data_IF_818733841269
#
_entry.id   IF_818733841269
#
_cell.length_a   1.000
_cell.length_b   1.000
_cell.length_c   1.000
_cell.angle_alpha   90.00
_cell.angle_beta   90.00
_cell.angle_gamma   90.00
#
_symmetry.space_group_name_H-M   'P 1'
#
loop_
_entity.id
_entity.type
_entity.pdbx_description
1 polymer ?
#
# COMPACT_ATOMS: atom_id res chain seq x y z
N UNK A 1 -4.82 -23.90 55.09
CA UNK A 1 -4.71 -23.33 53.67
C UNK A 1 -6.09 -23.53 52.80
N UNK A 2 -6.74 -22.28 52.47
CA UNK A 2 -7.60 -22.20 51.74
C UNK A 2 -7.36 -21.85 50.28
N UNK A 3 -7.94 -22.20 49.21
CA UNK A 3 -7.66 -21.39 47.79
C UNK A 3 -7.74 -20.39 47.32
N UNK A 4 -7.55 -18.94 47.22
CA UNK A 4 -8.35 -17.82 46.52
C UNK A 4 -9.10 -18.15 45.43
N UNK A 5 -10.47 -17.44 45.46
CA UNK A 5 -11.19 -17.57 44.15
C UNK A 5 -10.65 -16.45 43.15
N UNK A 6 -10.55 -16.65 42.02
CA UNK A 6 -10.56 -15.68 40.96
C UNK A 6 -11.60 -15.23 40.62
N UNK A 7 -12.64 -14.07 40.54
CA UNK A 7 -14.00 -13.75 40.39
C UNK A 7 -13.65 -13.23 38.90
N UNK A 8 -14.23 -13.73 37.53
CA UNK A 8 -14.34 -13.06 36.30
C UNK A 8 -15.29 -12.22 36.04
N UNK A 9 -14.48 -11.76 36.02
CA UNK A 9 -14.86 -9.91 35.46
C UNK A 9 -15.77 -9.74 34.15
N UNK A 10 -16.94 -10.04 33.57
CA UNK A 10 -17.16 -9.99 32.26
C UNK A 10 -17.93 -8.60 31.33
N UNK A 11 -16.52 -8.21 30.95
CA UNK A 11 -16.95 -7.06 30.10
C UNK A 11 -17.45 -7.12 28.55
N UNK A 12 -18.08 -8.34 28.29
CA UNK A 12 -18.83 -8.54 27.24
C UNK A 12 -20.12 -7.91 27.51
N UNK A 13 -20.78 -7.55 28.56
CA UNK A 13 -22.35 -6.62 28.27
C UNK A 13 -22.47 -5.58 28.45
N UNK A 14 -21.58 -5.23 28.66
CA UNK A 14 -21.85 -3.53 28.39
C UNK A 14 -21.68 -2.77 26.62
N UNK A 15 -20.79 -3.56 25.76
CA UNK A 15 -20.78 -3.05 24.14
C UNK A 15 -21.68 -3.48 23.87
N UNK A 16 -22.55 -4.68 23.75
CA UNK A 16 -23.88 -4.90 23.04
C UNK A 16 -24.88 -3.85 23.37
N UNK A 17 -25.10 -3.50 24.41
CA UNK A 17 -25.85 -2.69 24.64
C UNK A 17 -25.99 -0.89 24.38
N UNK A 18 -24.40 -0.57 23.87
CA UNK A 18 -24.20 0.58 23.65
C UNK A 18 -24.69 0.57 21.79
N UNK A 19 -24.49 -0.22 20.58
CA UNK A 19 -24.79 -0.58 19.89
C UNK A 19 -25.82 -0.82 19.72
N UNK A 20 -26.66 -1.26 20.41
CA UNK A 20 -28.88 -1.66 20.07
C UNK A 20 -29.46 0.20 20.22
N UNK A 21 -28.60 1.01 21.57
CA UNK A 21 -29.35 1.81 21.75
C UNK A 21 -28.99 2.62 20.84
N UNK A 22 -28.19 2.75 19.80
CA UNK A 22 -27.22 3.41 18.79
C UNK A 22 -28.32 3.37 17.29
N UNK A 23 -28.90 2.30 17.15
CA UNK A 23 -29.49 1.94 16.22
C UNK A 23 -30.85 2.00 16.54
N UNK A 24 -31.23 1.88 17.59
CA UNK A 24 -32.71 2.02 18.03
C UNK A 24 -33.28 3.80 17.92
N UNK A 25 -32.09 4.54 17.99
CA UNK A 25 -32.26 5.76 17.76
C UNK A 25 -32.47 6.26 16.33
N UNK A 26 -31.65 5.72 15.71
CA UNK A 26 -31.23 5.92 14.18
C UNK A 26 -32.99 5.12 13.72
N UNK A 27 -33.48 4.26 14.18
CA UNK A 27 -34.99 4.18 13.57
C UNK A 27 -35.67 5.11 13.98
N UNK A 28 -36.24 5.08 14.94
CA UNK A 28 -37.04 6.42 15.47
C UNK A 28 -36.61 7.64 14.84
N UNK A 29 -35.65 8.17 14.79
CA UNK A 29 -35.04 9.48 14.09
C UNK A 29 -35.46 9.03 12.42
N UNK A 30 -35.66 7.92 11.65
CA UNK A 30 -36.03 7.54 10.57
C UNK A 30 -37.45 8.22 10.36
N UNK A 31 -38.23 7.20 11.48
CA UNK A 31 -39.79 6.73 11.11
C UNK A 31 -40.52 8.75 11.34
N UNK A 32 -39.97 9.69 12.55
CA UNK A 32 -40.35 10.30 12.96
C UNK A 32 -40.21 11.75 11.31
N UNK A 33 -38.84 11.57 10.82
CA UNK A 33 -38.50 12.36 9.90
C UNK A 33 -39.35 12.01 8.15
N UNK A 34 -39.29 10.67 8.24
CA UNK A 34 -40.13 10.25 7.19
C UNK A 34 -42.08 10.74 7.29
N UNK A 35 -42.84 10.67 8.03
CA UNK A 35 -44.02 11.13 8.81
C UNK A 35 -43.94 12.79 8.55
N UNK A 36 -42.71 13.60 8.94
CA UNK A 36 -42.82 14.81 8.65
C UNK A 36 -42.65 15.17 7.42
N UNK A 37 -41.81 14.41 6.14
CA UNK A 37 -41.60 14.49 4.60
C UNK A 37 -43.34 14.53 4.25
N UNK A 38 -43.92 13.78 4.65
CA UNK A 38 -45.69 13.18 3.89
C UNK A 38 -46.49 14.33 3.62
N UNK A 39 -46.57 15.47 4.79
CA UNK A 39 -47.58 16.19 5.32
C UNK A 39 -47.23 17.78 5.05
N UNK A 40 -46.19 17.79 4.12
CA UNK A 40 -46.43 18.98 3.58
C UNK A 40 -45.32 20.04 2.68
N UNK A 41 -45.96 20.93 1.89
CA UNK A 41 -45.93 21.37 0.61
C UNK A 41 -44.68 21.87 -0.21
N UNK A 42 -43.27 21.53 0.94
CA UNK A 42 -42.49 22.54 0.80
C UNK A 42 -41.15 20.96 -0.27
N UNK A 43 -41.39 20.21 -0.45
CA UNK A 43 -41.10 18.64 -0.75
C UNK A 43 -39.49 19.31 -1.37
N UNK A 44 -38.89 19.40 -2.40
CA UNK A 44 -37.59 20.10 -2.89
C UNK A 44 -37.02 20.36 -1.90
N UNK A 45 -36.81 21.29 -0.86
CA UNK A 45 -36.21 21.28 0.35
C UNK A 45 -35.79 20.38 1.34
N UNK A 46 -36.91 19.66 1.53
CA UNK A 46 -36.72 18.95 2.46
C UNK A 46 -36.11 17.61 1.79
N UNK A 47 -36.41 17.44 0.40
CA UNK A 47 -35.46 16.03 -0.07
C UNK A 47 -34.27 16.56 -0.18
N UNK A 48 -33.49 18.09 0.17
CA UNK A 48 -32.18 18.86 -0.19
C UNK A 48 -31.77 18.62 1.17
N UNK A 49 -32.61 18.78 2.20
CA UNK A 49 -31.90 18.69 3.77
C UNK A 49 -31.65 17.01 4.04
N UNK A 50 -32.77 16.25 3.81
CA UNK A 50 -32.39 14.62 4.07
C UNK A 50 -30.82 14.06 3.23
N UNK A 51 -30.72 14.55 2.02
CA UNK A 51 -29.72 14.13 1.25
C UNK A 51 -28.70 14.66 2.19
N UNK A 52 -28.63 15.99 2.41
CA UNK A 52 -27.30 16.77 3.04
C UNK A 52 -27.22 16.02 4.76
N UNK A 53 -28.43 15.86 5.55
CA UNK A 53 -27.87 15.18 6.61
C UNK A 53 -27.71 13.67 6.25
N UNK A 54 -28.12 13.03 5.04
CA UNK A 54 -27.09 11.12 5.21
C UNK A 54 -25.90 11.68 4.29
N UNK A 55 -25.21 12.69 3.44
CA UNK A 55 -24.51 12.78 3.50
C UNK A 55 -23.12 12.98 4.48
N UNK A 56 -23.69 14.07 4.91
CA UNK A 56 -22.90 14.15 6.62
C UNK A 56 -22.67 13.05 7.71
N UNK A 57 -23.62 12.13 7.88
CA UNK A 57 -23.97 11.09 8.83
C UNK A 57 -22.69 9.79 7.72
N UNK A 58 -22.48 9.47 6.45
CA UNK A 58 -21.77 9.34 5.47
C UNK A 58 -20.56 9.66 6.00
N UNK A 59 -20.15 10.99 5.60
CA UNK A 59 -18.80 11.51 6.30
C UNK A 59 -18.51 11.75 7.64
N UNK A 60 -18.98 11.76 8.00
CA UNK A 60 -19.31 11.55 9.70
C UNK A 60 -18.81 10.21 10.33
N UNK A 61 -19.34 9.43 9.79
CA UNK A 61 -19.36 7.84 10.07
C UNK A 61 -17.94 6.98 9.60
N UNK A 62 -17.77 7.94 8.02
CA UNK A 62 -16.16 7.05 7.40
C UNK A 62 -15.24 7.86 8.39
N UNK A 63 -15.02 9.34 8.88
CA UNK A 63 -14.19 9.76 9.72
C UNK A 63 -14.10 8.69 10.71
N UNK A 64 -14.94 8.04 11.65
CA UNK A 64 -14.98 7.73 13.07
C UNK A 64 -14.44 6.47 13.14
N UNK A 65 -15.08 5.23 11.79
CA UNK A 65 -14.79 4.87 11.32
C UNK A 65 -13.03 4.28 11.05
N UNK A 66 -12.32 5.15 10.32
CA UNK A 66 -11.43 4.73 9.63
C UNK A 66 -10.14 4.98 11.54
N UNK A 67 -10.74 5.74 12.12
CA UNK A 67 -9.87 6.59 13.82
C UNK A 67 -10.72 5.14 14.65
N UNK A 68 -11.71 4.29 14.67
CA UNK A 68 -12.00 3.22 15.39
C UNK A 68 -11.00 1.73 14.96
N UNK A 69 -11.20 2.40 13.67
CA UNK A 69 -10.42 0.70 12.88
C UNK A 69 -8.55 0.78 13.55
N UNK A 70 -8.70 2.31 13.39
CA UNK A 70 -7.04 2.36 14.05
C UNK A 70 -7.11 2.38 15.28
N UNK A 71 -7.67 2.54 16.38
CA UNK A 71 -7.65 2.35 17.95
C UNK A 71 -7.71 0.88 17.94
N UNK A 72 -8.68 0.45 16.99
CA UNK A 72 -9.12 -1.47 17.01
C UNK A 72 -7.72 -2.17 17.11
N UNK A 73 -7.12 -1.80 16.02
CA UNK A 73 -5.78 -2.60 15.70
C UNK A 73 -4.48 -1.81 15.74
N UNK A 74 -4.47 -0.57 16.29
CA UNK A 74 -3.25 0.09 16.44
C UNK A 74 -2.76 -0.20 17.49
N UNK A 75 -3.22 -0.80 18.68
CA UNK A 75 -2.32 -1.48 20.26
C UNK A 75 -2.15 -2.77 20.46
N UNK A 76 -1.68 -3.33 18.87
CA UNK A 76 -1.34 -4.65 19.50
C UNK A 76 0.39 -4.40 19.05
N UNK A 77 1.28 -4.30 20.11
CA UNK A 77 2.23 -4.54 20.13
C UNK A 77 3.35 -3.93 19.16
N UNK A 78 4.48 -2.98 19.29
CA UNK A 78 5.56 -3.30 18.39
C UNK A 78 5.96 -4.68 17.93
N UNK A 79 5.70 -4.71 16.66
CA UNK A 79 6.31 -6.18 16.19
C UNK A 79 7.57 -5.84 16.01
N UNK A 80 8.33 -6.51 16.83
CA UNK A 80 9.83 -6.72 17.18
C UNK A 80 10.16 -6.66 15.88
N UNK A 81 9.90 -7.81 14.63
CA UNK A 81 10.30 -7.71 13.82
C UNK A 81 10.56 -6.60 12.54
N UNK A 82 9.73 -5.71 12.67
CA UNK A 82 9.53 -4.81 12.11
C UNK A 82 9.99 -3.32 12.15
N UNK A 83 10.79 -2.75 11.40
CA UNK A 83 11.18 -1.19 12.41
C UNK A 83 10.83 -0.14 12.11
N UNK A 84 9.27 -0.40 11.35
CA UNK A 84 8.51 0.61 10.89
C UNK A 84 7.75 0.73 11.59
N UNK A 85 6.30 1.66 11.47
CA UNK A 85 5.02 2.05 12.35
C UNK A 85 4.05 0.47 11.29
N UNK A 86 3.59 -0.28 12.12
CA UNK A 86 2.69 -0.82 11.58
C UNK A 86 1.02 -0.49 10.98
N UNK A 87 1.17 -0.49 9.92
CA UNK A 87 0.06 0.38 9.66
C UNK A 87 -1.36 -0.63 8.36
N UNK A 88 -2.48 -0.31 8.68
CA UNK A 88 -3.40 -1.10 8.26
C UNK A 88 -4.40 -0.01 7.45
N UNK A 89 -4.77 -0.27 6.20
CA UNK A 89 -5.74 0.07 5.49
C UNK A 89 -6.66 -0.94 4.33
N UNK A 90 -7.50 -0.82 3.73
CA UNK A 90 -7.92 -1.48 2.81
C UNK A 90 -8.18 -1.20 1.41
N UNK A 91 -7.96 -2.23 0.44
CA UNK A 91 -8.47 -1.91 -0.89
C UNK A 91 -9.66 -1.82 -1.63
N UNK A 92 -10.29 -1.66 -2.72
CA UNK A 92 -11.58 -1.24 -2.84
C UNK A 92 -12.29 -2.46 -3.20
N UNK A 93 -11.74 -3.35 -2.95
CA UNK A 93 -12.54 -4.83 -2.88
C UNK A 93 -12.50 -5.51 -1.74
N UNK A 94 -12.08 -4.29 -0.65
CA UNK A 94 -12.11 -5.71 0.88
C UNK A 94 -11.34 -6.21 1.55
N UNK A 95 -9.96 -6.21 0.81
CA UNK A 95 -8.90 -6.58 1.24
C UNK A 95 -8.07 -5.98 1.99
N UNK A 96 -7.91 -6.18 3.49
CA UNK A 96 -7.79 -5.34 4.59
C UNK A 96 -5.84 -6.04 4.44
N UNK A 97 -5.08 -4.41 4.07
CA UNK A 97 -3.89 -4.54 3.82
C UNK A 97 -3.01 -4.36 5.09
N UNK A 98 -1.45 -4.51 5.40
CA UNK A 98 -0.96 -4.47 5.84
C UNK A 98 0.56 -4.01 5.45
N UNK A 99 1.06 -2.75 6.60
CA UNK A 99 1.99 -2.39 5.67
C UNK A 99 3.22 -1.84 6.74
N UNK A 100 4.23 -1.66 6.70
CA UNK A 100 5.78 -0.66 7.44
C UNK A 100 5.58 0.47 6.91
N UNK A 101 5.03 1.73 7.48
CA UNK A 101 5.57 2.74 7.64
C UNK A 101 6.31 3.49 8.37
N UNK A 102 7.69 4.50 7.28
CA UNK A 102 8.95 4.58 7.90
C UNK A 102 8.98 6.03 7.79
N UNK A 103 8.89 7.27 8.73
CA UNK A 103 8.50 8.50 9.15
C UNK A 103 9.99 8.79 8.32
N UNK A 104 10.31 9.75 6.95
CA UNK A 104 11.96 10.71 7.07
C UNK A 104 12.15 11.01 8.30
N UNK A 105 13.55 10.82 8.71
CA UNK A 105 14.68 11.73 9.36
C UNK A 105 14.81 12.85 9.19
N UNK A 106 14.97 13.04 7.62
CA UNK A 106 15.34 14.56 7.43
C UNK A 106 14.46 15.32 6.64
N UNK A 107 14.01 16.25 6.80
CA UNK A 107 12.62 17.34 6.08
C UNK A 107 11.50 16.36 6.17
N UNK A 108 10.18 17.62 6.57
CA UNK A 108 9.48 17.22 6.96
C UNK A 108 8.28 17.95 6.43
N UNK A 109 8.45 18.85 4.87
CA UNK A 109 7.35 19.18 4.49
C UNK A 109 6.70 18.88 3.57
N UNK A 110 5.78 19.52 3.59
CA UNK A 110 4.54 18.83 2.45
C UNK A 110 4.63 18.52 1.08
N UNK A 111 6.26 18.32 0.57
CA UNK A 111 6.86 17.80 -0.48
C UNK A 111 7.63 16.56 -0.13
N UNK A 112 7.40 16.30 0.89
CA UNK A 112 8.57 15.42 1.56
C UNK A 112 8.29 14.06 0.09
N UNK A 113 9.18 13.51 -0.33
CA UNK A 113 8.83 12.54 -1.23
C UNK A 113 8.55 10.74 -0.86
N UNK A 114 7.88 10.29 -1.65
CA UNK A 114 7.52 9.33 -0.31
C UNK A 114 7.62 7.90 -1.75
N UNK A 115 8.15 7.08 -1.27
CA UNK A 115 8.14 5.65 -1.78
C UNK A 115 7.64 4.45 -1.62
N UNK A 116 6.49 3.95 -2.43
CA UNK A 116 6.02 2.61 -1.71
C UNK A 116 6.47 1.17 -2.18
N UNK A 117 7.10 0.62 -1.50
CA UNK A 117 7.92 -0.65 -1.80
C UNK A 117 6.97 -1.89 -1.91
N UNK A 118 7.12 -2.86 -2.63
CA UNK A 118 6.47 -3.95 -3.19
C UNK A 118 7.55 -5.31 -3.25
N UNK A 119 7.50 -6.27 -2.36
CA UNK A 119 7.61 -7.66 -1.87
C UNK A 119 7.54 -8.63 -3.39
N UNK A 120 8.51 -9.40 -3.42
CA UNK A 120 8.40 -10.58 -4.54
C UNK A 120 7.53 -11.68 -3.83
N UNK A 121 6.87 -12.58 -4.92
CA UNK A 121 6.13 -13.46 -4.70
C UNK A 121 6.34 -14.29 -3.64
N UNK A 122 5.85 -14.63 -2.51
CA UNK A 122 6.09 -15.64 -1.09
C UNK A 122 6.65 -14.89 -0.42
N UNK A 123 7.26 -13.73 -0.33
CA UNK A 123 8.08 -12.88 0.29
C UNK A 123 6.35 -12.15 1.02
N UNK A 124 7.08 -11.07 2.06
CA UNK A 124 6.77 -9.83 2.44
C UNK A 124 7.21 -8.72 2.97
N UNK A 125 6.78 -7.33 3.14
CA UNK A 125 6.85 -6.14 3.77
C UNK A 125 8.82 -5.88 4.36
N UNK A 126 8.93 -7.30 4.89
CA UNK A 126 9.95 -7.31 5.96
C UNK A 126 11.39 -7.17 4.81
N UNK A 127 11.36 -7.61 3.74
CA UNK A 127 12.71 -7.76 3.07
C UNK A 127 13.44 -6.61 2.48
N UNK A 128 11.85 -5.40 2.83
CA UNK A 128 12.71 -3.90 2.90
C UNK A 128 12.76 -3.76 4.03
N UNK A 129 13.35 -4.04 5.17
CA UNK A 129 12.78 -3.47 6.46
C UNK A 129 14.53 -2.42 6.33
N UNK A 130 15.40 -3.00 5.67
CA UNK A 130 17.49 -2.57 5.72
C UNK A 130 17.10 -1.37 4.61
N UNK A 131 16.47 -1.70 3.70
CA UNK A 131 16.27 -0.42 2.48
C UNK A 131 16.02 0.58 3.10
N UNK A 132 14.24 0.10 3.52
CA UNK A 132 13.61 1.44 4.13
C UNK A 132 14.05 2.59 5.11
N UNK A 133 15.04 1.54 6.02
CA UNK A 133 15.83 2.37 7.29
C UNK A 133 16.38 3.63 6.10
N UNK A 134 17.39 3.26 5.08
CA UNK A 134 18.64 3.79 4.27
C UNK A 134 17.61 4.78 3.53
N UNK A 135 16.66 4.37 2.53
CA UNK A 135 15.70 5.39 2.00
C UNK A 135 15.35 6.59 3.13
N UNK A 136 14.75 6.14 4.06
CA UNK A 136 14.36 7.19 5.76
C UNK A 136 15.42 7.95 5.90
N UNK A 137 16.83 7.75 6.19
CA UNK A 137 17.93 8.31 6.48
C UNK A 137 17.99 9.22 5.55
N UNK A 138 17.95 8.93 3.84
CA UNK A 138 18.45 10.26 3.01
C UNK A 138 16.51 10.95 2.41
N UNK A 139 15.92 10.98 3.68
CA UNK A 139 15.00 12.13 3.69
C UNK A 139 13.71 11.52 2.88
N UNK A 140 13.53 10.01 2.31
CA UNK A 140 11.92 10.21 2.26
C UNK A 140 11.26 9.00 3.19
N UNK A 141 9.84 9.58 2.97
CA UNK A 141 8.92 8.72 3.73
C UNK A 141 8.91 7.41 2.57
N UNK A 142 8.48 5.99 3.46
CA UNK A 142 8.46 4.84 2.74
C UNK A 142 7.36 4.47 3.57
N UNK A 143 6.40 3.92 2.22
CA UNK A 143 5.52 2.33 2.63
C UNK A 143 5.81 1.30 1.86
N UNK A 144 6.36 -0.05 3.42
CA UNK A 144 6.53 -1.34 2.38
C UNK A 144 4.81 -1.60 2.83
N UNK A 145 4.91 -2.82 1.72
CA UNK A 145 3.24 -3.24 2.06
C UNK A 145 3.34 -4.44 1.90
N UNK A 146 2.60 -5.46 2.75
CA UNK A 146 2.49 -7.06 2.17
C UNK A 146 1.12 -7.00 1.42
N UNK A 147 1.76 -7.45 0.18
CA UNK A 147 0.68 -7.41 -0.98
C UNK A 147 -0.35 -8.49 -0.67
N UNK A 148 -1.99 -8.43 -1.22
CA UNK A 148 -2.41 -9.51 -0.79
C UNK A 148 -2.35 -10.84 -0.79
N UNK A 149 -3.03 -11.49 0.07
CA UNK A 149 -2.51 -12.96 0.24
C UNK A 149 -1.17 -13.47 1.12
N UNK A 150 -0.51 -12.59 1.16
CA UNK A 150 1.18 -12.83 1.71
C UNK A 150 1.21 -11.66 3.40
N UNK A 151 2.11 -12.20 4.11
CA UNK A 151 2.44 -11.61 5.57
C UNK A 151 1.38 -11.61 6.27
N UNK A 152 0.68 -10.49 6.78
CA UNK A 152 -0.09 -10.08 7.40
C UNK A 152 -1.63 -9.64 6.41
N UNK A 153 -1.65 -9.33 5.50
CA UNK A 153 -2.62 -9.13 4.05
C UNK A 153 -3.70 -10.12 3.57
N UNK A 154 -3.90 -11.25 4.71
CA UNK A 154 -4.63 -12.14 4.99
C UNK A 154 -6.54 -12.47 4.45
N UNK A 155 -6.88 -11.35 4.87
CA UNK A 155 -7.86 -11.23 5.27
C UNK A 155 -8.41 -10.73 4.57
N UNK A 156 -9.90 -10.94 3.76
CA UNK A 156 -10.65 -10.01 3.05
C UNK A 156 -12.54 -10.28 3.42
N UNK A 157 -12.75 -9.24 3.67
CA UNK A 157 -14.35 -9.00 4.65
C UNK A 157 -13.93 -10.49 5.98
N UNK A 158 -15.23 -11.75 5.75
CA UNK A 158 -15.15 -12.67 6.58
C UNK A 158 -13.98 -13.98 5.83
N UNK A 159 -13.12 -14.17 4.81
CA UNK A 159 -12.28 -14.87 4.56
C UNK A 159 -10.51 -14.63 4.96
N UNK A 160 -10.19 -16.15 5.10
CA UNK A 160 -9.22 -15.52 4.86
C UNK A 160 -8.39 -16.40 3.42
N UNK A 161 -7.60 -15.28 2.89
CA UNK A 161 -7.11 -15.62 1.47
C UNK A 161 -5.52 -15.89 1.42
N UNK A 162 -4.74 -16.66 0.66
CA UNK A 162 -3.71 -16.98 0.55
C UNK A 162 -3.07 -17.19 -1.09
N UNK A 163 -1.93 -16.01 -1.52
CA UNK A 163 -1.70 -15.97 -2.43
C UNK A 163 -1.47 -17.65 -3.31
N UNK A 164 -1.03 -18.55 -2.45
CA UNK A 164 -1.21 -20.01 -3.36
C UNK A 164 -1.83 -20.40 -3.75
N UNK A 165 -3.67 -20.43 -3.23
CA UNK A 165 -4.45 -20.64 -3.97
C UNK A 165 -4.80 -19.21 -5.06
N UNK A 166 -3.87 -18.28 -5.09
CA UNK A 166 -4.26 -17.41 -6.48
C UNK A 166 -4.48 -17.87 -7.72
N UNK A 167 -5.83 -17.66 -8.98
CA UNK A 167 -5.70 -17.66 -10.10
C UNK A 167 -4.90 -16.30 -10.79
N UNK A 168 -4.54 -16.12 -12.03
CA UNK A 168 -4.39 -15.15 -12.65
C UNK A 168 -5.19 -13.76 -12.61
N UNK A 169 -6.45 -13.87 -12.15
CA UNK A 169 -7.33 -12.69 -11.65
C UNK A 169 -6.67 -12.35 -10.42
N UNK A 170 -6.81 -13.15 -9.37
CA UNK A 170 -6.08 -12.64 -8.53
C UNK A 170 -5.05 -11.92 -7.89
N UNK A 171 -4.15 -12.01 -9.09
CA UNK A 171 -2.68 -11.70 -9.04
C UNK A 171 -2.82 -10.15 -9.71
N UNK A 172 -3.84 -10.33 -11.01
CA UNK A 172 -4.13 -9.14 -12.01
C UNK A 172 -3.94 -8.05 -10.36
N UNK A 173 -5.39 -8.51 -9.88
CA UNK A 173 -6.36 -7.65 -8.66
C UNK A 173 -5.51 -7.27 -7.56
N UNK A 174 -3.93 -7.76 -7.73
CA UNK A 174 -2.91 -6.26 -6.53
C UNK A 174 -2.39 -5.09 -7.17
N UNK A 175 -3.23 -4.67 -7.87
CA UNK A 175 -2.89 -3.79 -8.46
C UNK A 175 -3.54 -2.69 -7.67
N UNK A 176 -4.79 -3.03 -7.15
CA UNK A 176 -5.66 -2.49 -6.10
C UNK A 176 -4.90 -2.10 -4.87
N UNK A 177 -4.12 -2.92 -4.52
CA UNK A 177 -3.43 -3.20 -3.18
C UNK A 177 -2.44 -2.34 -3.32
N UNK A 178 -1.66 -1.84 -4.57
CA UNK A 178 -0.81 -0.77 -4.56
C UNK A 178 -1.87 1.01 -4.27
N UNK A 179 -2.73 0.78 -5.36
CA UNK A 179 -3.82 1.52 -5.71
C UNK A 179 -4.31 2.01 -4.21
N UNK A 180 -4.41 1.26 -3.47
CA UNK A 180 -4.59 1.96 -1.64
C UNK A 180 -3.06 2.22 -1.02
N UNK A 181 -1.97 1.85 -1.17
CA UNK A 181 -1.34 2.35 -0.36
C UNK A 181 -1.26 3.42 -0.94
N UNK A 182 -1.47 4.17 -1.89
CA UNK A 182 -1.07 5.26 -2.56
C UNK A 182 -2.08 6.40 -1.76
N UNK A 183 -3.39 5.94 -1.79
CA UNK A 183 -4.63 6.83 -1.31
C UNK A 183 -4.05 6.59 0.42
N UNK A 184 -3.34 5.60 0.95
CA UNK A 184 -3.11 5.60 2.43
C UNK A 184 -1.90 6.90 2.52
N UNK A 185 -1.17 6.77 1.67
CA UNK A 185 0.25 7.69 1.50
C UNK A 185 -0.88 9.50 1.99
N UNK A 186 -1.16 9.39 0.33
CA UNK A 186 -2.35 10.93 0.74
C UNK A 186 -3.00 11.16 1.90
N UNK A 187 -4.31 10.58 1.84
CA UNK A 187 -4.90 10.31 3.03
C UNK A 187 -4.68 10.81 4.37
N UNK A 188 -3.87 9.54 4.83
CA UNK A 188 -3.42 9.47 6.31
C UNK A 188 -2.15 9.92 6.30
N UNK A 189 -1.35 9.89 5.56
CA UNK A 189 0.38 10.70 5.68
C UNK A 189 0.11 11.84 5.14
N UNK A 190 -0.76 12.53 4.29
CA UNK A 190 -0.55 14.13 3.42
C UNK A 190 0.64 14.33 2.64
N UNK A 191 1.07 12.71 1.91
CA UNK A 191 1.91 12.89 0.61
C UNK A 191 1.55 13.59 -0.36
N UNK A 192 2.12 14.48 -0.82
CA UNK A 192 2.22 14.84 -2.32
C UNK A 192 1.49 13.66 -3.50
N UNK A 193 0.86 13.90 -3.89
CA UNK A 193 0.78 13.44 -5.00
C UNK A 193 1.70 12.59 -6.38
N UNK A 194 1.56 13.52 -6.67
CA UNK A 194 2.54 13.99 -7.77
C UNK A 194 4.75 13.60 -7.21
N UNK A 195 4.54 13.19 -6.02
CA UNK A 195 6.20 13.06 -5.52
C UNK A 195 5.82 11.58 -4.73
N UNK A 196 5.16 10.62 -5.24
CA UNK A 196 5.08 9.44 -4.95
C UNK A 196 5.75 8.09 -6.57
N UNK A 197 6.89 8.07 -6.15
CA UNK A 197 7.70 6.39 -6.84
C UNK A 197 7.41 5.65 -6.12
N UNK A 198 7.87 4.26 -7.02
CA UNK A 198 7.17 2.84 -6.68
C UNK A 198 8.84 1.91 -6.74
N UNK A 199 8.80 1.32 -6.02
CA UNK A 199 10.03 0.21 -5.66
C UNK A 199 9.26 -0.67 -6.04
N UNK A 200 9.67 -1.61 -7.12
CA UNK A 200 9.00 -3.02 -6.62
C UNK A 200 9.84 -4.25 -6.96
N UNK A 201 10.39 -5.68 -6.26
CA UNK A 201 10.82 -6.51 -6.52
C UNK A 201 9.90 -7.74 -7.19
N UNK A 202 10.63 -8.57 -8.29
CA UNK A 202 9.83 -9.54 -9.16
C UNK A 202 8.73 -9.35 -9.43
N UNK A 203 7.19 -9.64 -9.10
CA UNK A 203 6.26 -9.76 -9.27
C UNK A 203 5.68 -8.34 -8.91
N UNK A 204 6.40 -8.05 -7.70
CA UNK A 204 6.04 -6.55 -7.37
C UNK A 204 6.69 -5.67 -8.13
N UNK A 205 7.57 -6.17 -9.04
CA UNK A 205 8.24 -5.15 -10.18
C UNK A 205 7.26 -4.52 -11.46
N UNK A 206 6.75 -6.12 -11.53
CA UNK A 206 5.09 -6.11 -12.68
C UNK A 206 4.42 -4.89 -12.25
N UNK A 207 4.16 -5.33 -11.09
CA UNK A 207 2.52 -4.54 -10.22
C UNK A 207 3.01 -3.23 -10.41
N UNK A 208 4.36 -2.48 -9.83
CA UNK A 208 4.77 -1.29 -9.76
C UNK A 208 4.56 -0.45 -11.28
N UNK A 209 5.41 -1.15 -12.34
CA UNK A 209 4.63 -0.82 -13.83
C UNK A 209 3.46 -0.81 -14.39
N UNK A 210 2.67 -1.87 -14.10
CA UNK A 210 1.23 -2.09 -14.36
C UNK A 210 0.59 -1.12 -13.54
N UNK A 211 0.78 -0.66 -12.78
CA UNK A 211 -0.41 0.23 -12.08
C UNK A 211 0.23 1.61 -12.36
N UNK A 212 1.84 1.97 -12.27
CA UNK A 212 2.28 3.83 -13.15
C UNK A 212 1.61 4.02 -14.22
N UNK A 213 1.40 2.74 -15.19
CA UNK A 213 0.99 2.88 -16.67
C UNK A 213 -0.28 3.42 -16.38
N UNK A 214 -1.16 2.98 -15.65
CA UNK A 214 -2.90 2.94 -15.31
C UNK A 214 -2.94 4.68 -14.60
N UNK A 215 -1.57 5.47 -13.73
CA UNK A 215 -1.81 6.34 -13.18
C UNK A 215 -0.33 7.08 -12.80
N UNK A 216 -0.64 8.15 -13.96
CA UNK A 216 0.19 8.71 -14.78
C UNK A 216 1.33 10.24 -13.07
N UNK A 217 -0.18 9.93 -12.60
CA UNK A 217 0.84 11.15 -10.75
C UNK A 217 1.82 10.41 -10.56
N UNK A 218 2.27 9.02 -10.81
CA UNK A 218 3.78 8.17 -10.06
C UNK A 218 4.91 8.76 -10.59
N UNK A 219 5.79 9.53 -9.70
CA UNK A 219 6.59 10.33 -10.61
C UNK A 219 7.88 9.25 -10.53
N UNK A 220 7.91 8.11 -10.22
CA UNK A 220 8.81 6.97 -11.21
C UNK A 220 8.91 5.81 -11.09
N UNK A 221 9.06 4.56 -11.08
CA UNK A 221 8.98 3.55 -11.14
C UNK A 221 11.19 2.54 -11.09
N UNK A 222 10.95 2.10 -10.66
CA UNK A 222 11.96 0.91 -9.89
C UNK A 222 12.22 -0.43 -10.21
N UNK A 223 12.36 -1.01 -11.21
CA UNK A 223 11.80 -2.47 -11.41
C UNK A 223 13.07 -3.18 -10.90
N UNK A 224 13.03 -4.07 -9.70
CA UNK A 224 14.11 -5.05 -9.25
C UNK A 224 13.72 -6.65 -9.98
N UNK A 225 14.31 -7.02 -10.93
CA UNK A 225 14.48 -8.40 -11.69
C UNK A 225 12.68 -8.62 -12.23
N UNK A 226 12.22 -7.30 -12.88
CA UNK A 226 10.81 -7.87 -13.79
C UNK A 226 11.18 -8.48 -14.58
N UNK A 227 10.08 -9.31 -14.72
CA UNK A 227 9.95 -10.15 -15.91
C UNK A 227 8.49 -9.66 -17.43
N UNK A 228 8.70 -10.36 -18.53
CA UNK A 228 7.23 -9.80 -19.60
C UNK A 228 6.35 -10.37 -18.76
N UNK A 229 5.78 -11.23 -17.86
CA UNK A 229 4.73 -11.89 -17.23
C UNK A 229 5.12 -12.55 -16.52
N UNK A 230 4.41 -12.16 -15.27
CA UNK A 230 4.56 -13.03 -13.69
C UNK A 230 3.17 -13.63 -13.15
N UNK A 231 2.45 -14.97 -13.29
CA UNK A 231 1.32 -14.65 -12.70
C UNK A 231 0.57 -13.82 -13.68
N UNK A 232 0.16 -13.92 -14.46
CA UNK A 232 -0.66 -13.08 -15.59
C UNK A 232 -0.32 -11.63 -15.80
N UNK A 233 0.69 -11.06 -14.87
CA UNK A 233 0.59 -9.36 -15.29
C UNK A 233 1.80 -9.19 -16.23
N UNK A 234 1.16 -8.78 -17.01
CA UNK A 234 2.09 -8.55 -19.00
C UNK A 234 2.72 -7.61 -18.59
N UNK A 235 4.05 -7.04 -19.10
CA UNK A 235 4.34 -5.71 -18.54
C UNK A 235 4.93 -4.82 -19.78
N UNK A 236 4.31 -5.49 -21.14
CA UNK A 236 5.05 -5.01 -22.10
C UNK A 236 4.41 -3.85 -22.38
N UNK A 237 2.62 -4.01 -22.80
CA UNK A 237 1.58 -2.54 -22.87
C UNK A 237 2.17 -1.68 -21.72
N UNK A 238 2.55 -1.88 -20.40
CA UNK A 238 2.17 -0.93 -19.43
C UNK A 238 4.03 -0.19 -19.35
N UNK A 239 4.66 -1.13 -19.97
CA UNK A 239 6.27 0.10 -20.43
C UNK A 239 5.99 0.76 -21.52
N UNK A 240 4.99 0.48 -22.37
CA UNK A 240 4.62 1.55 -23.42
C UNK A 240 4.26 2.53 -22.95
N UNK A 241 3.16 2.27 -21.88
CA UNK A 241 1.99 3.54 -21.88
C UNK A 241 2.75 4.12 -20.62
N UNK A 242 3.80 3.81 -19.60
CA UNK A 242 3.82 4.74 -18.55
C UNK A 242 5.27 5.61 -19.64
N UNK A 243 5.26 6.98 -19.04
CA UNK A 243 6.13 7.81 -19.81
C UNK A 243 6.71 8.63 -18.63
N UNK A 244 6.96 8.54 -17.70
CA UNK A 244 7.58 8.74 -16.19
C UNK A 244 8.85 8.16 -16.14
N UNK A 245 10.18 8.55 -15.62
CA UNK A 245 11.23 7.68 -15.78
C UNK A 245 10.81 6.32 -14.88
N UNK A 246 12.16 5.61 -15.51
CA UNK A 246 11.85 3.80 -15.39
C UNK A 246 13.27 3.83 -15.02
N UNK A 247 13.72 3.22 -13.78
CA UNK A 247 15.07 2.26 -13.54
C UNK A 247 14.92 0.90 -13.61
N UNK A 248 15.68 -0.05 -14.30
CA UNK A 248 15.78 -1.54 -14.26
C UNK A 248 16.65 -2.07 -14.03
N UNK A 249 17.03 -2.85 -13.26
CA UNK A 249 17.93 -3.55 -12.72
C UNK A 249 17.74 -4.88 -12.30
N UNK A 250 18.88 -5.36 -12.74
CA UNK A 250 18.60 -6.96 -12.90
C UNK A 250 19.94 -7.66 -12.37
N UNK A 251 20.44 -9.09 -12.19
CA UNK A 251 21.27 -9.97 -11.78
C UNK A 251 21.61 -10.55 -13.58
N UNK A 252 22.58 -10.48 -13.89
CA UNK A 252 23.25 -10.87 -15.06
C UNK A 252 22.45 -12.96 -15.39
N UNK A 253 23.09 -13.69 -14.20
CA UNK A 253 22.50 -14.95 -14.44
C UNK A 253 21.73 -15.05 -13.78
N UNK A 254 20.43 -14.29 -13.45
CA UNK A 254 19.15 -14.02 -13.26
C UNK A 254 18.26 -14.24 -14.81
N UNK A 255 18.41 -15.05 -15.35
CA UNK A 255 18.84 -15.17 -16.84
C UNK A 255 17.57 -15.17 -17.22
N UNK A 256 16.69 -15.54 -16.71
CA UNK A 256 14.95 -14.96 -17.11
C UNK A 256 14.52 -13.33 -16.85
N UNK A 257 15.25 -12.82 -15.85
CA UNK A 257 14.64 -11.32 -15.46
C UNK A 257 15.86 -10.26 -16.27
N UNK A 258 16.77 -11.40 -16.81
CA UNK A 258 18.01 -10.24 -17.57
C UNK A 258 17.55 -10.25 -18.81
N UNK A 259 16.90 -11.68 -19.29
CA UNK A 259 16.51 -11.48 -21.06
C UNK A 259 15.57 -10.54 -21.08
N UNK A 260 14.06 -10.53 -20.04
CA UNK A 260 13.09 -9.72 -20.03
C UNK A 260 13.15 -8.36 -19.83
N UNK A 261 14.26 -8.04 -19.09
CA UNK A 261 15.02 -6.55 -18.89
C UNK A 261 15.00 -5.74 -20.03
N UNK A 262 16.20 -6.65 -20.69
CA UNK A 262 16.70 -6.26 -21.71
C UNK A 262 15.54 -5.73 -23.03
N UNK A 263 14.60 -6.61 -23.20
CA UNK A 263 13.60 -7.04 -24.08
C UNK A 263 12.62 -5.58 -23.30
N UNK A 264 12.41 -5.11 -22.16
CA UNK A 264 11.58 -3.92 -22.18
C UNK A 264 12.20 -2.96 -21.66
N UNK A 265 14.02 -2.63 -21.86
CA UNK A 265 14.57 -1.48 -22.48
C UNK A 265 14.90 -1.13 -23.68
N UNK A 266 14.57 -2.00 -24.88
CA UNK A 266 14.26 -2.18 -26.29
C UNK A 266 13.49 -1.30 -26.83
N UNK A 267 11.95 -1.41 -25.29
CA UNK A 267 10.57 -0.68 -25.96
C UNK A 267 11.12 0.68 -25.53
N UNK A 268 11.66 1.23 -25.07
CA UNK A 268 11.52 2.53 -24.27
C UNK A 268 12.94 3.43 -24.83
N UNK A 269 14.19 2.97 -25.06
CA UNK A 269 15.30 3.14 -25.28
C UNK A 269 15.69 3.54 -23.70
N UNK A 270 15.54 2.76 -22.99
CA UNK A 270 16.60 3.08 -21.68
C UNK A 270 17.64 2.38 -21.33
N UNK A 271 18.54 2.64 -22.60
CA UNK A 271 20.01 1.89 -22.13
C UNK A 271 20.38 2.40 -21.17
N UNK A 272 20.70 4.27 -20.33
CA UNK A 272 21.31 4.41 -19.58
C UNK A 272 20.17 3.98 -17.68
N UNK A 273 19.27 3.68 -18.20
CA UNK A 273 18.02 3.42 -16.87
C UNK A 273 18.20 1.82 -17.10
N UNK A 274 18.96 0.88 -17.23
CA UNK A 274 19.47 -0.49 -17.36
C UNK A 274 20.55 -0.67 -16.37
N UNK A 275 20.50 -1.22 -16.03
CA UNK A 275 21.49 -1.92 -14.56
C UNK A 275 21.63 -3.44 -14.94
N UNK A 276 22.99 -4.07 -15.74
CA UNK A 276 22.87 -5.37 -15.04
C UNK A 276 24.39 -5.36 -14.12
N UNK A 277 24.03 -6.41 -13.33
CA UNK A 277 24.98 -6.55 -12.47
C UNK A 277 25.50 -8.08 -13.11
N UNK A 278 27.00 -8.07 -13.75
CA UNK A 278 27.44 -9.04 -13.68
C UNK A 278 27.90 -10.42 -12.68
N UNK A 279 28.21 -11.70 -12.94
CA UNK A 279 29.00 -12.92 -12.24
C UNK A 279 27.77 -12.83 -11.16
N UNK A 280 26.59 -12.60 -10.98
CA UNK A 280 25.74 -13.59 -9.81
C UNK A 280 23.76 -13.24 -10.54
N UNK A 281 23.25 -14.24 -9.63
CA UNK A 281 22.18 -14.54 -9.65
C UNK A 281 21.28 -14.54 -8.98
N UNK A 282 21.66 -13.58 -7.94
CA UNK A 282 20.67 -12.61 -6.96
C UNK A 282 19.55 -12.14 -7.48
N UNK A 283 17.93 -12.53 -7.12
CA UNK A 283 16.67 -12.31 -7.70
C UNK A 283 16.16 -11.08 -6.70
N UNK A 284 15.46 -9.79 -7.35
CA UNK A 284 14.52 -9.06 -7.22
C UNK A 284 15.09 -8.33 -5.84
N UNK A 285 14.82 -8.64 -4.36
CA UNK A 285 15.00 -7.91 -3.01
C UNK A 285 16.59 -8.80 -2.49
N UNK A 286 16.73 -9.71 -2.92
CA UNK A 286 17.86 -10.39 -2.47
C UNK A 286 19.47 -9.41 -2.83
N UNK A 287 19.14 -8.82 -3.61
CA UNK A 287 20.22 -8.51 -4.48
C UNK A 287 20.67 -6.98 -3.76
N UNK A 288 19.89 -6.31 -2.93
CA UNK A 288 19.59 -5.15 -2.39
C UNK A 288 20.90 -5.80 -0.34
N UNK A 289 20.53 -7.04 -0.22
CA UNK A 289 21.07 -7.70 0.72
C UNK A 289 22.43 -8.37 0.31
N UNK A 290 22.83 -8.73 -1.06
CA UNK A 290 23.36 -9.35 -1.60
C UNK A 290 25.07 -8.57 -0.96
N UNK A 291 26.78 -9.69 -0.83
CA UNK A 291 27.43 -9.51 -0.37
C UNK A 291 28.24 -8.09 -1.17
N UNK A 292 27.86 -8.51 -2.32
CA UNK A 292 28.87 -7.89 -3.01
C UNK A 292 28.49 -6.95 -3.53
N UNK A 293 27.42 -6.84 -4.60
CA UNK A 293 26.41 -5.56 -4.88
C UNK A 293 25.45 -5.12 -3.95
N UNK A 294 24.87 -5.10 -2.88
CA UNK A 294 24.18 -4.81 -2.32
C UNK A 294 24.14 -3.36 -2.15
N UNK A 295 25.43 -2.96 -1.57
CA UNK A 295 26.24 -1.42 -1.53
C UNK A 295 26.11 -0.51 -2.79
N UNK A 296 26.66 -0.81 -3.38
CA UNK A 296 26.54 -0.81 -4.88
C UNK A 296 24.94 -0.04 -5.41
N UNK A 297 24.26 -1.43 -5.25
CA UNK A 297 22.45 -1.23 -5.86
C UNK A 297 22.23 -0.43 -4.80
N UNK A 298 21.89 -0.55 -3.85
CA UNK A 298 21.31 1.28 -3.00
C UNK A 298 21.75 2.22 -2.92
N UNK A 299 23.16 2.32 -3.57
CA UNK A 299 23.82 3.66 -3.25
C UNK A 299 23.15 3.77 -4.95
N UNK A 300 22.94 3.59 -5.93
CA UNK A 300 22.45 3.70 -7.08
C UNK A 300 21.47 3.77 -7.51
N UNK A 301 20.18 2.83 -6.54
CA UNK A 301 18.89 3.41 -6.33
C UNK A 301 18.52 4.89 -5.48
N UNK A 302 19.36 5.46 -4.71
CA UNK A 302 19.39 6.59 -4.05
C UNK A 302 20.04 7.42 -4.97
N UNK A 303 20.84 7.63 -5.55
CA UNK A 303 21.15 8.34 -6.83
C UNK A 303 20.36 8.48 -7.59
N UNK A 304 19.76 7.87 -7.91
CA UNK A 304 18.90 8.12 -8.83
C UNK A 304 17.15 8.40 -8.77
N UNK A 305 16.58 8.17 -7.72
CA UNK A 305 15.55 8.99 -6.89
C UNK A 305 16.22 10.08 -6.64
N UNK A 306 17.18 10.53 -6.13
CA UNK A 306 17.66 11.88 -5.97
C UNK A 306 17.41 12.76 -7.22
N UNK A 307 18.00 11.93 -8.35
CA UNK A 307 17.47 12.79 -9.86
C UNK A 307 16.48 13.24 -10.05
N UNK A 308 15.53 12.41 -9.79
CA UNK A 308 14.33 12.24 -10.46
C UNK A 308 13.42 13.33 -9.72
N UNK A 309 13.51 12.97 -8.60
CA UNK A 309 13.26 14.25 -7.59
C UNK A 309 13.58 15.60 -8.06
N UNK A 310 12.47 16.95 -7.78
CA UNK A 310 13.26 18.07 -7.71
C UNK A 310 14.37 18.44 -6.45
N UNK A 311 15.16 19.26 -7.09
CA UNK A 311 16.31 19.70 -6.20
C UNK A 311 15.06 19.70 -4.77
N UNK A 312 15.30 19.87 -3.49
CA UNK A 312 14.89 19.84 -2.17
C UNK A 312 15.65 21.36 -1.27
N UNK A 313 14.93 22.18 -1.67
CA UNK A 313 15.44 23.17 -1.56
C UNK A 313 15.70 23.44 0.47
#
# INVERSE_FOLDING_TARGET
>A
MKPLQFTHYDRKASFGKSLHRSLLFAGFLYEHVFHAVITNKNLCLKIALVIFMINFIFISAGSKNITLINKAFGDQGRDQNHSGERVVFTSEDGVLLVGSYYKPRIGTSISTPSVILLHMLGMDRSTWDKFAQKLTQNGYAVLSVDLRGHGESIKQANHTISYQSFMPKNFKNMTLDVKAAKKYLIEGRKANPNQISIIGASIGANLALNYAASDHSIKSVILLSPGLNYRGISTLDAIMKYKNPIYIVTAEDDSESAKDSKILCEKITCAENLKIFENTNVHGTDMLSDKMIGSKLQNIILSWLDSTFEPRD
#
